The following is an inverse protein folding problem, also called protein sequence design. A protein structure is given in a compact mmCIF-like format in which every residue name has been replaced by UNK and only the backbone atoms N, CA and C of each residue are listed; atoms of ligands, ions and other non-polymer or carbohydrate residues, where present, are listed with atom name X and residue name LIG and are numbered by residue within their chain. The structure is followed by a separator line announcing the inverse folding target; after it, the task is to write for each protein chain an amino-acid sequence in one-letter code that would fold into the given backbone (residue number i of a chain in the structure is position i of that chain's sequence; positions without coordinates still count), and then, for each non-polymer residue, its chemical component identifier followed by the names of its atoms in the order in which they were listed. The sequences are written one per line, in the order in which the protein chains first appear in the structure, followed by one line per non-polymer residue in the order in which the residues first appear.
data_IF_698090449402
#
_entry.id   IF_698090449402
#
_cell.length_a   1.000
_cell.length_b   1.000
_cell.length_c   1.000
_cell.angle_alpha   90.00
_cell.angle_beta   90.00
_cell.angle_gamma   90.00
#
_symmetry.space_group_name_H-M   'P 1'
#
loop_
_entity.id
_entity.type
_entity.pdbx_description
1 polymer ?
#
# COMPACT_ATOMS: atom_id res chain seq x y z
N UNK A 1 2.70 12.84 -11.44
CA UNK A 1 2.24 13.88 -10.56
C UNK A 1 1.51 13.78 -9.53
N UNK A 2 0.88 13.20 -8.93
CA UNK A 2 -0.12 12.87 -7.91
C UNK A 2 1.51 12.29 -6.45
N UNK A 3 1.76 11.49 -7.37
CA UNK A 3 2.56 10.38 -6.52
C UNK A 3 4.24 11.48 -5.73
N UNK A 4 4.49 12.08 -6.81
CA UNK A 4 5.36 13.24 -6.90
C UNK A 4 5.33 14.55 -5.88
N UNK A 5 4.19 14.70 -6.38
CA UNK A 5 3.73 15.68 -5.17
C UNK A 5 3.73 15.36 -3.56
N UNK A 6 3.43 13.95 -3.18
CA UNK A 6 3.03 13.30 -1.92
C UNK A 6 5.23 12.45 -1.97
N UNK A 7 6.16 12.80 -2.55
CA UNK A 7 7.36 12.34 -2.44
C UNK A 7 7.71 10.98 -2.82
N UNK A 8 6.54 10.38 -2.86
CA UNK A 8 6.92 9.15 -3.72
C UNK A 8 7.35 8.80 -4.69
N UNK A 9 8.68 8.20 -4.13
CA UNK A 9 9.79 7.97 -4.96
C UNK A 9 9.70 6.32 -5.53
N UNK A 10 9.01 5.40 -5.00
CA UNK A 10 9.19 4.33 -5.16
C UNK A 10 8.78 3.84 -6.69
N UNK A 11 9.44 2.87 -7.61
CA UNK A 11 9.77 2.26 -8.82
C UNK A 11 8.23 1.91 -8.91
N UNK A 12 7.20 2.68 -10.41
CA UNK A 12 6.01 1.45 -10.53
C UNK A 12 6.18 0.97 -11.88
N UNK A 13 5.53 -0.57 -11.56
CA UNK A 13 5.65 -1.77 -12.39
C UNK A 13 4.24 -1.74 -13.10
N UNK A 14 3.92 -1.63 -14.15
CA UNK A 14 2.22 -1.26 -14.24
C UNK A 14 1.82 -3.51 -15.23
N UNK A 15 1.77 -4.12 -14.44
CA UNK A 15 1.51 -5.66 -14.93
C UNK A 15 1.17 -5.95 -16.75
N UNK A 16 -0.25 -4.71 -16.32
CA UNK A 16 -0.87 -4.92 -17.93
C UNK A 16 -0.31 -4.43 -19.03
N UNK A 17 0.74 -3.77 -19.10
CA UNK A 17 2.13 -3.11 -19.60
C UNK A 17 3.29 -4.03 -19.86
N UNK A 18 3.90 -4.33 -18.72
CA UNK A 18 5.05 -4.72 -18.35
C UNK A 18 5.30 -6.25 -18.26
N UNK A 19 3.74 -6.93 -17.74
CA UNK A 19 4.07 -8.40 -17.25
C UNK A 19 3.27 -8.98 -18.28
N UNK A 20 2.00 -9.27 -19.01
CA UNK A 20 1.59 -9.66 -20.30
C UNK A 20 1.07 -11.22 -19.62
N UNK A 21 0.01 -11.23 -18.45
CA UNK A 21 0.11 -12.10 -17.69
C UNK A 21 -0.83 -12.81 -18.58
N UNK A 22 -0.92 -14.24 -18.44
CA UNK A 22 -2.42 -15.00 -19.15
C UNK A 22 -2.90 -15.89 -18.32
N UNK A 23 -3.55 -15.46 -17.37
CA UNK A 23 -4.75 -16.76 -16.61
C UNK A 23 -5.82 -16.07 -16.12
N UNK A 24 -6.84 -16.97 -15.94
CA UNK A 24 -7.80 -16.97 -15.35
C UNK A 24 -7.62 -16.82 -13.43
N UNK A 25 -7.02 -17.62 -13.28
CA UNK A 25 -6.88 -17.94 -11.97
C UNK A 25 -5.88 -16.76 -11.10
N UNK A 26 -7.21 -16.20 -9.83
CA UNK A 26 -6.22 -15.03 -9.20
C UNK A 26 -5.24 -15.32 -8.35
N UNK A 27 -4.72 -16.38 -8.10
CA UNK A 27 -3.47 -16.49 -6.91
C UNK A 27 -2.77 -16.74 -7.94
N UNK A 28 -2.68 -17.55 -9.36
CA UNK A 28 -1.38 -17.44 -9.92
C UNK A 28 -0.85 -16.71 -10.73
N UNK A 29 -2.14 -15.73 -11.05
CA UNK A 29 -1.96 -14.00 -11.61
C UNK A 29 -0.84 -13.69 -10.23
N UNK A 30 -1.27 -13.53 -9.02
CA UNK A 30 -0.14 -12.95 -8.28
C UNK A 30 1.27 -13.67 -8.04
N UNK A 31 0.96 -14.85 -8.09
CA UNK A 31 2.46 -15.53 -8.09
C UNK A 31 3.10 -15.15 -9.31
N UNK A 32 2.73 -14.99 -10.24
CA UNK A 32 3.21 -14.73 -11.75
C UNK A 32 4.11 -13.37 -11.30
N UNK A 33 3.23 -12.66 -10.75
CA UNK A 33 3.54 -11.17 -10.62
C UNK A 33 4.89 -11.01 -9.73
N UNK A 34 4.31 -11.74 -8.46
CA UNK A 34 5.40 -11.62 -7.54
C UNK A 34 6.95 -12.29 -7.91
N UNK A 35 7.15 -13.33 -9.05
CA UNK A 35 8.33 -14.02 -9.52
C UNK A 35 9.05 -12.92 -9.90
N UNK A 36 7.89 -12.53 -11.02
CA UNK A 36 8.80 -11.19 -12.16
C UNK A 36 9.39 -10.61 -11.33
N UNK A 37 9.11 -9.96 -10.60
CA UNK A 37 9.46 -8.87 -9.61
C UNK A 37 10.79 -9.11 -8.73
N UNK A 38 10.88 -10.41 -8.62
CA UNK A 38 11.17 -10.95 -7.62
C UNK A 38 10.73 -10.39 -5.97
N UNK A 39 9.54 -10.45 -5.78
CA UNK A 39 8.96 -9.82 -4.35
C UNK A 39 8.84 -11.20 -3.69
N UNK A 40 8.89 -11.12 -2.01
CA UNK A 40 9.05 -11.96 -1.34
C UNK A 40 7.92 -11.74 -0.34
N UNK A 41 7.15 -10.42 -0.48
CA UNK A 41 6.19 -10.12 0.26
C UNK A 41 4.89 -9.26 -0.74
N UNK A 42 3.18 -9.68 -0.75
CA UNK A 42 2.17 -8.93 -0.97
C UNK A 42 1.41 -8.74 0.55
N UNK A 43 1.35 -7.37 0.59
CA UNK A 43 0.64 -6.31 0.83
C UNK A 43 -0.61 -6.49 0.18
N UNK A 44 -1.56 -6.85 1.48
CA UNK A 44 -3.38 -6.85 0.92
C UNK A 44 -4.09 -6.09 1.89
N UNK A 45 -5.51 -5.45 1.50
CA UNK A 45 -6.62 -4.90 2.57
C UNK A 45 -6.87 -6.01 3.37
N UNK A 46 -7.23 -5.37 4.34
CA UNK A 46 -7.58 -6.32 5.55
C UNK A 46 -8.70 -7.01 5.07
N UNK A 47 -9.56 -6.93 4.34
CA UNK A 47 -10.85 -7.89 3.89
C UNK A 47 -9.99 -8.99 3.04
N UNK A 48 -9.09 -9.24 3.14
CA UNK A 48 -8.23 -10.13 2.18
C UNK A 48 -8.22 -11.47 2.81
N UNK A 49 -8.25 -11.16 3.97
CA UNK A 49 -7.86 -12.08 5.31
C UNK A 49 -9.02 -13.12 5.28
N UNK A 50 -10.06 -12.71 4.50
CA UNK A 50 -11.26 -13.46 4.31
C UNK A 50 -11.70 -14.56 3.40
N UNK A 51 -10.53 -14.48 2.22
CA UNK A 51 -10.36 -15.10 0.70
C UNK A 51 -9.32 -15.45 0.97
N UNK A 52 -8.21 -14.72 1.13
CA UNK A 52 -6.93 -15.42 0.98
C UNK A 52 -6.29 -16.85 1.99
N UNK A 53 -6.11 -17.57 1.85
CA UNK A 53 -5.28 -18.35 2.13
C UNK A 53 -3.40 -18.24 2.09
N UNK A 54 -2.89 -17.72 3.17
CA UNK A 54 -1.64 -17.14 3.57
C UNK A 54 -0.56 -18.75 3.45
N UNK A 55 -0.95 -19.67 3.57
CA UNK A 55 0.14 -20.25 3.93
C UNK A 55 0.00 -20.79 1.91
N UNK A 56 -0.70 -21.12 0.81
CA UNK A 56 -0.70 -20.86 -0.07
C UNK A 56 0.60 -20.40 -0.79
N UNK A 57 0.35 -18.76 0.10
CA UNK A 57 1.72 -18.07 -0.79
C UNK A 57 2.88 -17.96 0.13
N UNK A 58 2.90 -18.65 1.37
CA UNK A 58 4.26 -19.00 1.93
C UNK A 58 4.91 -20.41 0.74
N UNK A 59 4.08 -21.72 0.64
CA UNK A 59 4.68 -22.32 -0.26
C UNK A 59 5.73 -22.33 -1.12
N UNK A 60 5.41 -20.93 -1.85
CA UNK A 60 6.41 -19.91 -2.96
C UNK A 60 7.07 -19.04 -2.72
N UNK A 61 7.12 -18.99 -0.74
CA UNK A 61 8.25 -17.71 -0.86
C UNK A 61 7.54 -16.49 -0.62
N UNK A 62 6.21 -16.93 -0.21
CA UNK A 62 5.62 -15.09 -0.30
C UNK A 62 4.91 -14.85 1.16
N UNK A 63 5.18 -13.75 1.71
CA UNK A 63 4.81 -13.35 2.79
C UNK A 63 3.12 -12.61 2.82
N UNK A 64 2.17 -13.04 2.99
CA UNK A 64 1.18 -11.94 2.64
C UNK A 64 0.98 -11.03 4.28
N UNK A 65 0.84 -10.00 3.60
CA UNK A 65 0.71 -8.85 4.99
C UNK A 65 -0.36 -8.46 4.74
N UNK A 66 -0.99 -8.47 5.70
CA UNK A 66 -2.23 -7.72 5.56
C UNK A 66 -2.64 -6.45 6.68
N UNK A 67 -3.18 -5.05 5.51
CA UNK A 67 -3.34 -4.37 6.10
C UNK A 67 -3.74 -4.02 7.26
N UNK A 68 -3.58 -3.40 8.51
CA UNK A 68 -4.26 -2.74 9.66
C UNK A 68 -4.38 -1.62 9.74
N UNK A 69 -4.13 -0.74 8.35
CA UNK A 69 -3.76 0.99 8.30
C UNK A 69 -4.65 2.06 9.44
N UNK A 70 -4.13 2.48 10.06
CA UNK A 70 -4.96 3.28 10.87
C UNK A 70 -5.15 4.77 10.85
N UNK A 71 -6.05 5.54 10.27
CA UNK A 71 -6.09 6.94 9.34
C UNK A 71 -5.68 7.79 10.39
N UNK A 72 -5.06 9.02 10.25
CA UNK A 72 -4.14 9.45 10.77
C UNK A 72 -4.99 11.06 10.77
N UNK A 73 -4.96 11.28 11.62
CA UNK A 73 -5.54 12.76 11.96
C UNK A 73 -4.45 13.94 11.37
N UNK A 74 -5.41 14.80 10.90
CA UNK A 74 -4.57 16.35 10.37
C UNK A 74 -5.42 17.09 10.84
N UNK A 75 -4.72 18.35 10.28
CA UNK A 75 -5.62 19.67 10.26
C UNK A 75 -6.64 20.26 9.16
N UNK A 76 -7.89 20.47 9.16
CA UNK A 76 -8.95 20.70 7.67
C UNK A 76 -8.68 21.97 8.32
N UNK A 77 -8.65 22.67 7.23
CA UNK A 77 -8.65 23.98 7.41
C UNK A 77 -10.06 24.77 7.57
N UNK A 78 -11.37 24.17 7.15
CA UNK A 78 -12.76 24.37 6.79
C UNK A 78 -13.82 23.99 7.69
N UNK A 79 -13.69 24.01 9.20
CA UNK A 79 -14.59 23.36 9.96
C UNK A 79 -13.71 21.79 10.92
N UNK A 80 -14.86 21.10 11.43
CA UNK A 80 -14.10 19.83 12.47
C UNK A 80 -13.30 18.79 11.46
N UNK A 81 -12.87 17.92 11.81
CA UNK A 81 -12.20 16.80 11.27
C UNK A 81 -13.35 15.89 10.70
N UNK A 82 -12.70 15.70 9.53
CA UNK A 82 -13.70 14.28 8.95
C UNK A 82 -12.62 13.33 8.47
N UNK A 83 -13.08 12.15 8.80
CA UNK A 83 -12.25 11.14 8.68
C UNK A 83 -12.43 10.14 7.54
N UNK A 84 -11.94 9.88 6.70
CA UNK A 84 -11.81 8.62 5.62
C UNK A 84 -11.77 9.89 4.49
N UNK A 85 -11.16 11.09 4.22
CA UNK A 85 -11.26 11.55 2.84
C UNK A 85 -9.99 10.78 2.45
N UNK A 86 -10.04 11.58 0.90
CA UNK A 86 -9.39 11.10 -0.12
C UNK A 86 -7.84 12.12 0.59
N UNK A 87 -6.78 11.05 -0.09
CA UNK A 87 -5.05 11.42 0.39
C UNK A 87 -5.19 13.04 -0.48
N UNK A 88 -6.05 13.55 -1.40
CA UNK A 88 -6.09 15.03 -2.06
C UNK A 88 -6.41 15.99 -0.96
N UNK A 89 -7.29 15.50 0.11
CA UNK A 89 -7.66 16.85 1.14
C UNK A 89 -6.45 16.98 2.39
N UNK A 90 -5.91 15.77 2.25
CA UNK A 90 -4.92 15.87 3.04
C UNK A 90 -3.67 16.51 2.58
N UNK A 91 -3.67 16.25 1.14
CA UNK A 91 -2.15 16.99 0.16
C UNK A 91 -2.66 18.60 0.30
N UNK A 92 -3.34 19.02 0.10
CA UNK A 92 -4.12 20.72 -0.18
C UNK A 92 -4.58 21.15 0.97
N UNK A 93 -4.65 20.28 2.65
CA UNK A 93 -4.33 21.28 3.57
C UNK A 93 -3.09 21.03 4.41
N UNK A 94 -1.88 19.79 4.07
CA UNK A 94 -0.87 20.08 4.87
C UNK A 94 0.31 19.84 3.61
N UNK A 95 0.00 19.94 2.53
CA UNK A 95 0.66 20.52 1.42
C UNK A 95 2.24 19.15 1.67
N UNK A 96 3.72 19.76 1.59
CA UNK A 96 4.92 19.13 1.93
C UNK A 96 4.82 17.99 3.04
N UNK A 97 4.24 18.23 4.28
CA UNK A 97 3.98 17.08 5.34
C UNK A 97 3.04 16.13 5.05
N UNK A 98 2.54 15.69 3.52
CA UNK A 98 1.07 14.67 4.11
C UNK A 98 2.00 13.76 3.46
N UNK A 99 3.22 13.83 3.54
CA UNK A 99 3.97 12.22 3.52
C UNK A 99 4.44 11.39 5.02
N UNK A 100 4.75 12.84 5.67
CA UNK A 100 4.67 12.19 6.97
C UNK A 100 3.82 11.47 7.81
N UNK A 101 2.50 12.80 7.54
CA UNK A 101 1.38 12.66 8.35
C UNK A 101 0.62 11.05 8.07
N UNK A 102 0.51 10.94 6.47
CA UNK A 102 0.62 9.43 6.15
C UNK A 102 1.01 8.39 6.59
N UNK A 103 1.84 8.36 6.91
CA UNK A 103 3.20 7.16 6.87
C UNK A 103 2.58 6.69 8.42
N UNK A 104 2.25 7.63 9.09
CA UNK A 104 1.87 6.91 10.78
C UNK A 104 0.62 6.62 11.10
N UNK A 105 0.01 6.09 9.61
CA UNK A 105 -1.05 5.10 9.81
C UNK A 105 -0.48 3.72 9.84
N UNK A 106 0.74 3.61 9.30
CA UNK A 106 1.19 2.22 9.07
C UNK A 106 2.45 1.61 10.21
N UNK A 107 2.39 2.74 11.32
CA UNK A 107 4.04 2.75 12.10
C UNK A 107 3.19 0.74 13.19
N UNK A 108 2.52 0.30 13.15
CA UNK A 108 2.25 -1.42 13.63
C UNK A 108 2.48 -2.16 13.05
N UNK A 109 2.66 -1.67 11.06
CA UNK A 109 3.30 -2.95 10.27
C UNK A 109 5.20 -2.94 9.74
N UNK A 110 5.45 -1.80 9.86
CA UNK A 110 6.90 -1.14 9.95
C UNK A 110 7.62 -1.29 11.23
N UNK A 111 7.21 -0.87 12.45
CA UNK A 111 8.22 -0.45 13.05
C UNK A 111 8.26 1.32 13.12
N UNK A 112 8.51 1.37 14.42
CA UNK A 112 9.41 2.88 13.78
C UNK A 112 10.25 2.64 12.73
N UNK A 113 10.03 3.64 11.53
CA UNK A 113 10.88 3.82 10.76
C UNK A 113 12.37 4.91 11.51
N UNK A 114 13.38 4.12 11.25
CA UNK A 114 14.70 4.53 11.75
C UNK A 114 14.88 5.89 10.69
N UNK A 115 14.68 7.08 10.51
CA UNK A 115 15.02 7.98 10.18
C UNK A 115 16.65 7.57 9.60
N UNK A 116 16.47 7.66 8.40
CA UNK A 116 18.01 7.44 7.35
C UNK A 116 17.69 9.04 6.47
#
# INVERSE_FOLDING_TARGET
WFAEKLGIKTRFIVSSKELRIKTEDKNERLFIICDRIGADALYVGAAGANYMDPELYAKRGIKVIFQNYKHPTYTQLFGEFIPYLSTLDLLLNEGPRSLEIILKGSEDIFGPRVSG
#
